data_IF_457287596360
#
_entry.id   IF_457287596360
#
_cell.length_a   1.000
_cell.length_b   1.000
_cell.length_c   1.000
_cell.angle_alpha   90.00
_cell.angle_beta   90.00
_cell.angle_gamma   90.00
#
_symmetry.space_group_name_H-M   'P 1'
#
loop_
_entity.id
_entity.type
_entity.pdbx_description
1 polymer ?
#
# COMPACT_ATOMS: atom_id res chain seq x y z
N UNK A 1 3.51 -12.86 16.68
CA UNK A 1 3.19 -12.81 15.00
C UNK A 1 1.89 -12.14 15.00
N UNK A 2 1.04 -12.39 15.97
CA UNK A 2 -0.77 -12.07 15.30
C UNK A 2 -0.66 -10.65 15.10
N UNK A 3 -0.10 -9.64 15.75
CA UNK A 3 -0.35 -8.36 15.62
C UNK A 3 0.06 -7.74 14.37
N UNK A 4 0.55 -8.13 13.26
CA UNK A 4 1.31 -7.28 12.78
C UNK A 4 0.57 -8.11 11.01
N UNK A 5 0.15 -9.44 10.93
CA UNK A 5 -0.33 -9.56 9.92
C UNK A 5 -2.09 -8.90 9.92
N UNK A 6 -2.77 -8.88 11.49
CA UNK A 6 -3.65 -7.80 11.59
C UNK A 6 -3.53 -6.42 10.84
N UNK A 7 -2.36 -5.92 10.98
CA UNK A 7 -2.09 -4.48 10.54
C UNK A 7 -2.37 -4.66 8.66
N UNK A 8 -1.71 -5.67 8.72
CA UNK A 8 -1.66 -6.31 6.90
C UNK A 8 -2.83 -6.32 6.88
N UNK A 9 -3.75 -6.79 7.27
CA UNK A 9 -5.23 -7.63 6.80
C UNK A 9 -6.07 -5.99 6.55
N UNK A 10 -5.84 -5.41 8.20
CA UNK A 10 -6.51 -3.84 7.91
C UNK A 10 -6.38 -3.33 6.93
N UNK A 11 -5.14 -3.20 6.58
CA UNK A 11 -4.63 -2.01 5.65
C UNK A 11 -5.26 -2.12 4.22
N UNK A 12 -5.26 -3.88 4.09
CA UNK A 12 -6.17 -4.18 2.78
C UNK A 12 -7.25 -3.90 2.43
N UNK A 13 -7.89 -3.85 3.42
CA UNK A 13 -9.66 -3.69 3.49
C UNK A 13 -9.81 -2.80 3.61
N UNK A 14 -8.95 -1.60 3.89
CA UNK A 14 -9.03 -0.02 3.36
C UNK A 14 -8.31 0.34 2.05
N UNK A 15 -7.73 -0.34 1.80
CA UNK A 15 -7.48 -0.29 0.46
C UNK A 15 -8.64 -0.51 -0.59
N UNK A 16 -9.06 -1.63 0.16
CA UNK A 16 -10.79 -2.21 -1.06
C UNK A 16 -11.52 -1.53 -0.56
N UNK A 17 -11.55 -0.71 0.17
CA UNK A 17 -13.09 0.54 0.54
C UNK A 17 -12.64 1.41 -0.04
N UNK A 18 -11.64 1.82 -0.67
CA UNK A 18 -11.06 3.15 -1.61
C UNK A 18 -11.44 3.09 -2.31
N UNK A 19 -10.73 1.45 -3.08
CA UNK A 19 -11.43 1.34 -4.52
C UNK A 19 -12.83 0.90 -4.92
N UNK A 20 -13.14 1.02 -3.84
CA UNK A 20 -14.73 0.88 -3.68
C UNK A 20 -15.46 2.28 -4.13
N UNK A 21 -14.86 2.96 -3.10
CA UNK A 21 -15.32 4.19 -3.27
C UNK A 21 -14.79 5.35 -4.25
N UNK A 22 -13.79 4.77 -5.02
CA UNK A 22 -13.30 5.33 -6.01
C UNK A 22 -14.16 5.10 -7.34
N UNK A 23 -14.31 3.81 -7.54
CA UNK A 23 -14.69 2.94 -8.73
C UNK A 23 -16.38 3.09 -8.76
N UNK A 24 -17.17 3.33 -7.63
CA UNK A 24 -18.67 2.82 -7.60
C UNK A 24 -19.34 4.65 -7.11
N UNK A 25 -18.82 5.01 -6.33
CA UNK A 25 -18.98 6.36 -6.50
C UNK A 25 -18.26 7.92 -6.82
N UNK A 26 -17.36 7.64 -6.58
CA UNK A 26 -16.36 9.17 -7.35
C UNK A 26 -16.45 9.07 -8.70
N UNK A 27 -16.09 8.13 -9.33
CA UNK A 27 -15.77 8.05 -10.60
C UNK A 27 -17.44 8.17 -11.08
N UNK A 28 -18.00 7.87 -11.10
CA UNK A 28 -19.79 8.27 -11.56
C UNK A 28 -19.96 9.62 -11.39
N UNK A 29 -19.74 10.23 -9.82
CA UNK A 29 -19.89 11.42 -9.93
C UNK A 29 -18.65 12.53 -10.54
N UNK A 30 -17.53 11.76 -10.53
CA UNK A 30 -17.40 12.87 -11.64
C UNK A 30 -17.14 12.80 -13.59
N UNK A 31 -17.87 11.88 -13.84
CA UNK A 31 -18.83 11.54 -15.24
C UNK A 31 -19.41 12.58 -15.13
N UNK A 32 -20.15 13.12 -14.30
CA UNK A 32 -21.45 14.28 -14.76
C UNK A 32 -20.58 15.51 -13.87
N UNK A 33 -19.99 15.99 -13.45
CA UNK A 33 -19.14 16.96 -13.10
C UNK A 33 -18.58 17.31 -14.75
N UNK A 34 -19.36 18.55 -15.35
CA UNK A 34 -19.09 18.75 -16.72
C UNK A 34 -17.87 20.46 -16.35
N UNK A 35 -17.62 20.66 -15.07
CA UNK A 35 -16.25 21.42 -14.95
C UNK A 35 -14.90 20.74 -14.88
N UNK A 36 -14.78 20.84 -16.19
CA UNK A 36 -12.91 19.81 -16.59
C UNK A 36 -11.79 20.16 -15.51
N UNK A 37 -11.89 21.49 -15.01
CA UNK A 37 -10.64 21.92 -14.04
C UNK A 37 -10.99 21.80 -12.73
N UNK A 38 -12.43 21.49 -12.57
CA UNK A 38 -12.93 20.77 -11.06
C UNK A 38 -12.78 19.53 -10.99
N UNK A 39 -13.08 19.08 -12.22
CA UNK A 39 -13.03 17.49 -12.60
C UNK A 39 -11.04 16.97 -12.09
N UNK A 40 -10.72 17.82 -12.81
CA UNK A 40 -8.93 17.41 -12.69
C UNK A 40 -8.41 17.59 -11.33
N UNK A 41 -8.94 18.35 -10.51
CA UNK A 41 -8.56 19.05 -9.36
C UNK A 41 -9.24 17.48 -8.50
N UNK A 42 -10.42 17.39 -8.75
CA UNK A 42 -10.76 16.02 -7.64
C UNK A 42 -10.09 14.95 -7.79
N UNK A 43 -9.66 14.65 -9.47
CA UNK A 43 -8.94 13.29 -9.53
C UNK A 43 -7.13 13.28 -9.32
N UNK A 44 -6.90 14.32 -8.91
CA UNK A 44 -5.64 14.78 -8.55
C UNK A 44 -5.51 14.84 -7.11
N UNK A 45 -6.77 15.11 -6.22
CA UNK A 45 -6.41 14.79 -4.70
C UNK A 45 -6.86 13.53 -4.53
N UNK A 46 -7.82 13.02 -5.20
CA UNK A 46 -8.04 11.48 -4.95
C UNK A 46 -6.77 10.67 -5.29
N UNK A 47 -5.82 10.51 -6.24
CA UNK A 47 -4.60 9.67 -7.00
C UNK A 47 -3.73 10.30 -5.43
N UNK A 48 -3.71 11.63 -5.50
CA UNK A 48 -2.61 11.83 -4.56
C UNK A 48 -3.14 10.90 -2.98
N UNK A 49 -4.39 10.97 -3.00
CA UNK A 49 -4.57 10.38 -1.33
C UNK A 49 -4.12 8.71 -1.26
N UNK A 50 -4.85 8.10 -2.96
CA UNK A 50 -4.38 6.61 -3.44
C UNK A 50 -2.53 6.37 -2.82
N UNK A 51 -1.93 7.37 -3.70
CA UNK A 51 -0.06 7.43 -3.39
C UNK A 51 -0.09 7.14 -1.94
N UNK A 52 -0.77 8.42 -1.34
CA UNK A 52 -0.28 8.17 0.26
C UNK A 52 -0.58 7.06 1.01
N UNK A 53 -1.73 6.30 1.10
CA UNK A 53 -1.60 5.12 1.33
C UNK A 53 -0.84 3.58 1.11
N UNK A 54 -0.76 3.49 -0.33
CA UNK A 54 0.30 2.76 -0.76
C UNK A 54 1.53 2.67 0.03
N UNK A 55 1.81 3.84 -0.39
CA UNK A 55 3.17 4.49 0.81
C UNK A 55 3.16 3.88 1.78
N UNK A 56 1.93 4.11 2.85
CA UNK A 56 2.21 3.69 3.72
C UNK A 56 2.32 2.29 4.35
N UNK A 57 1.16 1.56 3.37
CA UNK A 57 1.29 0.36 3.35
C UNK A 57 2.96 -0.36 2.99
N UNK A 58 3.12 -0.13 2.30
CA UNK A 58 4.89 -0.36 1.79
C UNK A 58 5.74 -0.35 3.49
N UNK A 59 5.63 0.93 3.99
CA UNK A 59 5.94 1.15 5.32
C UNK A 59 5.95 0.19 6.40
N UNK A 60 4.16 -0.55 6.51
CA UNK A 60 4.40 -1.43 7.27
C UNK A 60 4.95 -2.86 6.59
N UNK A 61 4.78 -3.04 5.64
CA UNK A 61 4.74 -4.45 5.26
C UNK A 61 6.96 -4.57 5.15
N UNK A 62 7.88 -3.19 5.04
CA UNK A 62 8.95 -3.07 5.59
C UNK A 62 9.12 -3.38 6.72
N UNK A 63 8.21 -2.67 7.85
CA UNK A 63 8.63 -3.25 9.04
C UNK A 63 8.43 -4.26 9.48
N UNK A 64 7.49 -5.28 9.08
CA UNK A 64 7.01 -5.99 9.09
C UNK A 64 8.16 -7.34 8.90
N UNK A 65 8.85 -6.98 7.77
CA UNK A 65 9.50 -7.98 7.26
C UNK A 65 11.37 -7.69 8.35
N UNK A 66 11.37 -6.31 8.55
CA UNK A 66 12.83 -6.05 9.60
C UNK A 66 12.55 -7.00 10.43
N UNK A 67 11.40 -6.79 11.57
CA UNK A 67 11.04 -7.65 12.37
C UNK A 67 11.09 -9.06 12.45
N UNK A 68 10.63 -9.59 11.39
CA UNK A 68 10.48 -11.35 11.05
C UNK A 68 11.95 -11.36 11.00
N UNK A 69 12.90 -10.55 10.38
CA UNK A 69 14.39 -11.15 10.07
C UNK A 69 15.26 -10.82 11.28
N UNK A 70 14.98 -9.97 12.00
CA UNK A 70 15.44 -10.09 13.66
C UNK A 70 15.37 -11.37 14.66
N UNK A 71 13.40 -11.50 14.54
CA UNK A 71 13.44 -12.42 15.39
C UNK A 71 13.87 -13.67 14.92
N UNK A 72 14.78 -14.18 13.60
CA UNK A 72 15.72 -14.90 12.69
C UNK A 72 16.90 -14.96 12.72
N UNK A 73 17.40 -14.21 13.89
CA UNK A 73 18.64 -13.60 13.40
C UNK A 73 19.29 -12.94 12.21
N UNK A 74 18.52 -12.75 11.28
CA UNK A 74 19.17 -11.95 10.56
C UNK A 74 19.45 -10.56 10.86
N UNK A 75 20.38 -9.86 9.78
CA UNK A 75 20.53 -8.36 9.77
C UNK A 75 19.26 -7.69 9.14
N UNK A 76 18.64 -7.29 9.88
CA UNK A 76 17.55 -6.59 9.30
C UNK A 76 18.24 -5.18 8.05
N UNK A 77 19.25 -4.57 8.24
CA UNK A 77 19.60 -3.75 7.36
C UNK A 77 20.13 -4.46 5.79
N UNK A 78 20.37 -5.93 5.98
CA UNK A 78 20.39 -6.78 4.45
C UNK A 78 18.79 -6.91 4.18
N UNK A 79 18.19 -6.66 4.69
CA UNK A 79 16.67 -6.74 3.67
C UNK A 79 16.07 -5.08 3.70
N UNK A 80 15.51 -5.06 2.03
CA UNK A 80 15.13 -3.66 1.44
C UNK A 80 16.76 -3.32 0.81
N UNK A 81 16.88 -3.48 -0.19
CA UNK A 81 17.38 -3.27 -1.46
C UNK A 81 16.31 -2.93 -2.67
N UNK A 82 15.53 -1.66 -2.21
CA UNK A 82 14.17 -2.29 -3.33
C UNK A 82 14.43 -1.54 -4.94
N UNK A 83 15.64 -1.45 -5.44
CA UNK A 83 16.53 -0.86 -6.29
C UNK A 83 17.34 -2.38 -6.74
N UNK A 84 17.52 -3.87 -6.00
CA UNK A 84 18.39 -4.57 -6.25
C UNK A 84 16.70 -5.82 -6.08
N UNK A 85 16.32 -5.84 -7.74
CA UNK A 85 15.10 -6.30 -7.90
C UNK A 85 15.24 -8.16 -7.65
N UNK A 86 16.36 -8.80 -6.95
CA UNK A 86 16.91 -10.24 -6.83
C UNK A 86 16.30 -10.86 -5.36
N UNK A 87 16.41 -9.95 -4.50
CA UNK A 87 16.35 -10.03 -2.89
C UNK A 87 15.15 -10.52 -2.28
N UNK A 88 14.12 -9.88 -2.50
CA UNK A 88 12.88 -9.80 -1.79
C UNK A 88 11.92 -11.13 -2.51
N UNK A 89 12.48 -11.72 -3.40
CA UNK A 89 11.38 -13.10 -3.70
C UNK A 89 12.30 -14.20 -2.85
N UNK A 90 12.88 -13.99 -2.16
CA UNK A 90 13.85 -15.42 -1.70
C UNK A 90 13.52 -15.50 0.25
N UNK A 91 12.30 -14.63 0.14
CA UNK A 91 12.39 -14.38 1.75
C UNK A 91 10.38 -14.92 1.85
N UNK A 92 9.96 -14.45 1.08
CA UNK A 92 8.28 -14.61 0.51
C UNK A 92 8.06 -16.32 0.19
N UNK A 93 9.36 -16.87 -0.24
CA UNK A 93 9.06 -18.35 -0.98
C UNK A 93 9.68 -19.31 -0.27
N UNK A 94 10.59 -19.02 0.98
CA UNK A 94 11.25 -19.90 1.74
C UNK A 94 9.82 -20.54 2.82
N UNK A 95 9.16 -20.79 2.67
CA UNK A 95 7.98 -21.85 3.34
C UNK A 95 8.35 -23.23 2.91
#
# INVERSE_FOLDING_TARGET
>A
MQNTDALIEAEAAILQCMADLFCNTLVPDLKDEEDIDKKLRLFKDIMCGYTAKENSIAAVVRASAKKRAADLGIDPRELCDCNSKKKLLKLVYKI
#
